data_IF_218842823125
#
_entry.id   IF_218842823125
#
_cell.length_a   1.000
_cell.length_b   1.000
_cell.length_c   1.000
_cell.angle_alpha   90.00
_cell.angle_beta   90.00
_cell.angle_gamma   90.00
#
_symmetry.space_group_name_H-M   'P 1'
#
loop_
_entity.id
_entity.type
_entity.pdbx_description
1 polymer ?
#
# COMPACT_ATOMS: atom_id res chain seq x y z
N UNK A 1 -36.69 4.69 10.33
CA UNK A 1 -35.36 4.77 10.80
C UNK A 1 -35.16 5.76 10.31
N UNK A 2 -34.65 7.02 11.43
CA UNK A 2 -33.95 8.33 11.06
C UNK A 2 -32.42 8.09 11.08
N UNK A 3 -32.01 7.45 10.20
CA UNK A 3 -30.26 8.01 9.77
C UNK A 3 -29.87 9.14 9.41
N UNK A 4 -29.65 10.30 10.75
CA UNK A 4 -28.95 10.71 11.07
C UNK A 4 -27.23 10.63 11.43
N UNK A 5 -26.50 10.51 10.87
CA UNK A 5 -25.03 10.71 10.98
C UNK A 5 -24.76 12.19 11.80
N UNK A 6 -24.09 11.83 13.24
CA UNK A 6 -23.80 12.92 13.78
C UNK A 6 -22.86 13.77 13.00
N UNK A 7 -22.87 15.29 13.56
CA UNK A 7 -21.99 16.19 12.70
C UNK A 7 -20.31 15.77 12.93
N UNK A 8 -20.03 15.30 14.28
CA UNK A 8 -18.79 15.26 14.70
C UNK A 8 -18.62 13.67 14.08
N UNK A 9 -18.87 12.38 13.03
CA UNK A 9 -18.78 11.72 12.49
C UNK A 9 -18.61 12.26 11.31
N UNK A 10 -19.07 13.04 10.64
CA UNK A 10 -18.82 13.86 9.29
C UNK A 10 -17.15 14.62 9.37
N UNK A 11 -17.11 15.65 10.23
CA UNK A 11 -15.88 16.01 10.66
C UNK A 11 -14.93 15.39 10.68
N UNK A 12 -15.30 13.92 11.09
CA UNK A 12 -13.60 12.96 11.55
C UNK A 12 -13.29 12.17 10.20
N UNK A 13 -14.48 12.16 9.04
CA UNK A 13 -14.42 11.17 8.15
C UNK A 13 -13.80 12.66 7.38
N UNK A 14 -13.93 14.09 7.03
CA UNK A 14 -13.57 14.75 6.58
C UNK A 14 -12.20 14.87 6.79
N UNK A 15 -11.64 15.16 7.93
CA UNK A 15 -10.25 15.00 8.48
C UNK A 15 -9.41 13.89 7.76
N UNK A 16 -9.93 12.96 8.28
CA UNK A 16 -9.58 11.54 7.94
C UNK A 16 -9.28 11.31 6.11
N UNK A 17 -10.46 11.80 5.80
CA UNK A 17 -10.35 12.23 3.78
C UNK A 17 -8.67 13.40 3.82
N UNK A 18 -8.66 14.24 4.48
CA UNK A 18 -7.58 15.67 3.67
C UNK A 18 -6.27 15.05 4.71
N UNK A 19 -5.92 13.73 5.31
CA UNK A 19 -4.52 13.37 6.72
C UNK A 19 -4.22 12.52 5.22
N UNK A 20 -5.60 11.17 4.66
CA UNK A 20 -5.10 10.11 3.85
C UNK A 20 -4.53 10.43 2.40
N UNK A 21 -5.20 11.73 2.01
CA UNK A 21 -4.76 11.94 0.45
C UNK A 21 -4.11 13.07 0.47
N UNK A 22 -4.14 14.28 1.10
CA UNK A 22 -3.04 15.21 1.45
C UNK A 22 -1.93 14.85 1.79
N UNK A 23 -1.24 14.25 2.71
CA UNK A 23 0.21 13.56 3.10
C UNK A 23 0.78 13.24 2.00
N UNK A 24 0.21 11.63 1.11
CA UNK A 24 1.03 11.46 0.19
C UNK A 24 0.85 12.27 -1.56
N UNK A 25 -0.01 13.55 -1.10
CA UNK A 25 -0.05 14.46 -2.27
C UNK A 25 1.25 15.48 -1.61
N UNK A 26 1.10 16.20 -0.75
CA UNK A 26 2.13 17.14 0.04
C UNK A 26 3.18 16.25 -0.14
N UNK A 27 3.85 15.18 0.27
CA UNK A 27 5.09 14.73 0.04
C UNK A 27 5.67 14.47 -1.55
N UNK A 28 4.68 13.95 -2.30
CA UNK A 28 5.04 14.06 -3.81
C UNK A 28 5.51 15.16 -4.35
N UNK A 29 4.65 16.88 -3.80
CA UNK A 29 5.13 17.82 -4.14
C UNK A 29 6.58 18.21 -3.67
N UNK A 30 6.55 17.67 -2.50
CA UNK A 30 7.85 18.04 -1.65
C UNK A 30 8.99 17.80 -1.82
N UNK A 31 9.06 16.14 -2.35
CA UNK A 31 9.81 15.27 -3.21
C UNK A 31 10.42 15.96 -4.38
N UNK A 32 9.54 16.16 -5.48
CA UNK A 32 9.30 16.75 -6.63
C UNK A 32 10.32 18.07 -6.81
N UNK A 33 9.63 19.07 -5.78
CA UNK A 33 10.62 20.18 -5.56
C UNK A 33 12.17 19.88 -5.16
N UNK A 34 12.42 18.44 -5.00
CA UNK A 34 13.98 18.28 -4.68
C UNK A 34 14.29 17.59 -5.65
N UNK A 35 14.21 17.42 -7.00
CA UNK A 35 14.43 16.95 -8.42
C UNK A 35 14.11 15.47 -8.11
N UNK A 36 13.73 15.25 -7.21
CA UNK A 36 12.37 13.66 -7.66
C UNK A 36 11.51 13.38 -9.11
N UNK A 37 12.04 12.29 -9.87
CA UNK A 37 10.77 12.32 -10.60
C UNK A 37 9.26 11.48 -10.32
N UNK A 38 8.26 11.69 -10.55
CA UNK A 38 7.32 11.20 -10.71
C UNK A 38 6.85 9.55 -11.39
N UNK A 39 8.15 9.07 -11.89
CA UNK A 39 7.95 7.87 -12.60
C UNK A 39 8.11 7.00 -11.87
N UNK A 40 9.18 7.09 -10.79
CA UNK A 40 9.23 6.07 -9.11
C UNK A 40 7.74 5.50 -8.64
N UNK A 41 7.31 6.65 -8.23
CA UNK A 41 5.73 6.93 -7.87
C UNK A 41 4.79 6.25 -8.59
N UNK A 42 4.71 6.65 -10.02
CA UNK A 42 3.86 5.78 -11.03
C UNK A 42 4.04 4.34 -10.81
N UNK A 43 5.19 3.76 -10.88
CA UNK A 43 5.62 2.66 -11.01
C UNK A 43 5.32 1.64 -9.69
N UNK A 44 5.40 2.51 -8.28
CA UNK A 44 5.54 2.14 -7.23
C UNK A 44 4.01 1.79 -7.03
N UNK A 45 2.99 2.50 -7.29
CA UNK A 45 1.18 2.60 -7.24
C UNK A 45 1.36 1.04 -8.37
N UNK A 46 1.79 0.98 -9.85
CA UNK A 46 1.80 0.32 -10.72
C UNK A 46 2.07 -1.24 -10.02
N UNK A 47 3.00 -1.78 -8.99
CA UNK A 47 3.81 -2.60 -8.28
C UNK A 47 2.53 -2.72 -7.31
N UNK A 48 2.15 -2.22 -6.85
CA UNK A 48 1.52 -2.08 -5.39
C UNK A 48 -0.24 -2.97 -6.33
N UNK A 49 -0.89 -2.82 -7.27
CA UNK A 49 -1.97 -2.33 -7.71
C UNK A 49 -1.82 -3.98 -8.05
N UNK A 50 -0.52 -4.62 -8.67
CA UNK A 50 0.04 -5.84 -9.10
C UNK A 50 -0.01 -7.06 -8.15
N UNK A 51 1.18 -6.63 -7.41
CA UNK A 51 1.25 -7.72 -6.74
C UNK A 51 0.75 -7.85 -5.18
N UNK A 52 -0.02 -6.66 -4.54
CA UNK A 52 -0.85 -6.50 -3.13
C UNK A 52 -2.20 -7.17 -3.63
N UNK A 53 -2.98 -6.06 -4.37
CA UNK A 53 -4.18 -5.95 -4.71
C UNK A 53 -4.89 -7.05 -5.62
N UNK A 54 -3.49 -7.78 -6.20
CA UNK A 54 -3.40 -9.39 -7.14
C UNK A 54 -3.33 -10.30 -6.61
N UNK A 55 -1.95 -10.30 -6.48
CA UNK A 55 -1.24 -11.63 -6.82
C UNK A 55 -1.38 -11.84 -4.94
N UNK A 56 -0.87 -11.05 -3.94
CA UNK A 56 -1.31 -10.97 -2.64
C UNK A 56 -3.04 -11.80 -2.28
N UNK A 57 -3.56 -10.65 -2.52
CA UNK A 57 -4.96 -10.99 -2.49
C UNK A 57 -5.50 -12.65 -3.34
N UNK A 58 -5.02 -13.09 -4.40
CA UNK A 58 -5.59 -14.71 -4.67
C UNK A 58 -4.66 -15.48 -4.04
N UNK A 59 -3.22 -15.87 -3.69
CA UNK A 59 -2.66 -16.26 -2.40
C UNK A 59 -3.42 -16.48 -1.17
N UNK A 60 -3.86 -14.89 -0.83
CA UNK A 60 -4.70 -14.82 0.34
C UNK A 60 -5.89 -16.18 0.24
N UNK A 61 -6.80 -15.67 -0.86
CA UNK A 61 -8.30 -16.63 -0.84
C UNK A 61 -8.11 -17.95 -1.06
N UNK A 62 -6.69 -18.39 -1.48
CA UNK A 62 -6.43 -19.24 -1.52
C UNK A 62 -6.49 -20.80 0.24
N UNK A 63 -5.57 -19.84 0.68
CA UNK A 63 -5.11 -20.34 1.87
C UNK A 63 -6.57 -20.18 2.71
N UNK A 64 -7.00 -19.34 3.02
CA UNK A 64 -8.18 -18.63 3.58
C UNK A 64 -9.52 -20.22 3.25
N UNK A 65 -9.17 -20.78 1.76
CA UNK A 65 -10.06 -21.67 1.57
C UNK A 65 -9.71 -22.91 2.37
N UNK A 66 -8.70 -23.03 2.75
CA UNK A 66 -7.85 -24.49 3.30
C UNK A 66 -8.37 -24.34 5.02
N UNK A 67 -8.36 -25.51 5.76
CA UNK A 67 -8.59 -25.96 7.24
C UNK A 67 -7.50 -25.34 7.81
N UNK A 68 -5.91 -24.58 7.16
CA UNK A 68 -4.76 -23.93 7.99
C UNK A 68 -5.52 -22.36 7.95
N UNK A 69 -6.29 -21.81 7.07
CA UNK A 69 -7.13 -20.38 6.89
C UNK A 69 -8.16 -20.18 7.69
N UNK A 70 -8.55 -21.75 8.32
CA UNK A 70 -9.99 -21.61 9.31
C UNK A 70 -9.44 -21.52 10.46
N UNK A 71 -7.97 -21.94 10.60
CA UNK A 71 -7.60 -21.38 12.15
C UNK A 71 -6.52 -20.49 12.22
N UNK A 72 -6.38 -19.92 11.31
CA UNK A 72 -5.44 -18.14 11.51
C UNK A 72 -6.87 -17.08 11.41
N UNK A 73 -7.58 -17.79 10.96
CA UNK A 73 -8.94 -16.92 11.02
C UNK A 73 -9.75 -16.59 12.42
N UNK A 74 -9.71 -17.54 12.77
CA UNK A 74 -10.02 -18.03 14.52
C UNK A 74 -9.37 -17.34 15.80
N UNK A 75 -8.14 -16.63 15.12
CA UNK A 75 -7.25 -16.19 15.94
C UNK A 75 -6.73 -14.44 15.65
N UNK A 76 -7.27 -13.45 15.91
CA UNK A 76 -7.24 -12.14 15.46
C UNK A 76 -5.29 -11.61 15.50
N UNK A 77 -4.63 -12.64 16.51
CA UNK A 77 -3.11 -12.15 16.22
C UNK A 77 -2.71 -12.96 15.82
N UNK A 78 -3.20 -14.30 14.68
CA UNK A 78 -2.44 -14.57 14.17
C UNK A 78 -2.86 -14.15 12.60
N UNK A 79 -4.09 -13.82 12.30
CA UNK A 79 -4.40 -13.11 11.06
C UNK A 79 -3.47 -11.92 11.00
N UNK A 80 -3.52 -11.31 12.14
CA UNK A 80 -2.75 -9.84 12.00
C UNK A 80 -1.33 -10.23 11.70
N UNK A 81 -0.52 -11.11 11.79
CA UNK A 81 0.91 -11.40 11.88
C UNK A 81 0.64 -11.62 10.46
N UNK A 82 -0.26 -12.73 9.87
CA UNK A 82 -0.06 -13.55 8.85
C UNK A 82 -0.54 -12.29 7.33
N UNK A 83 -1.27 -11.42 7.92
CA UNK A 83 -1.63 -10.40 7.06
C UNK A 83 -0.30 -9.57 6.64
N UNK A 84 0.36 -9.50 7.55
CA UNK A 84 1.11 -8.61 7.87
C UNK A 84 2.49 -8.92 6.99
N UNK A 85 2.84 -10.17 7.30
CA UNK A 85 3.95 -10.54 6.82
C UNK A 85 3.52 -11.06 5.31
N UNK A 86 2.18 -11.30 4.31
CA UNK A 86 1.68 -11.41 3.27
C UNK A 86 2.00 -10.48 2.75
N UNK A 87 1.39 -9.19 3.04
CA UNK A 87 1.75 -7.99 2.70
C UNK A 87 3.31 -7.44 2.41
N UNK A 88 3.90 -7.59 3.76
CA UNK A 88 5.30 -7.30 3.37
C UNK A 88 6.19 -7.73 2.41
N UNK A 89 6.07 -9.47 2.59
CA UNK A 89 6.08 -9.99 1.41
C UNK A 89 6.65 -9.78 -0.21
N UNK A 90 5.26 -9.78 -0.36
CA UNK A 90 4.30 -8.91 -1.80
C UNK A 90 5.17 -7.96 -1.75
N UNK A 91 4.83 -6.79 -0.81
CA UNK A 91 5.49 -5.48 -1.44
C UNK A 91 6.78 -5.29 -1.75
N UNK A 92 7.57 -6.09 -1.01
CA UNK A 92 9.11 -5.99 -0.99
C UNK A 92 9.32 -6.76 -2.34
N UNK A 93 9.17 -7.72 -2.52
CA UNK A 93 8.97 -9.11 -4.07
C UNK A 93 8.65 -8.10 -5.36
N UNK A 94 7.66 -7.18 -4.96
CA UNK A 94 7.39 -6.07 -5.73
C UNK A 94 7.96 -5.23 -5.79
N UNK A 95 8.73 -4.20 -4.91
CA UNK A 95 9.62 -3.27 -5.04
C UNK A 95 11.13 -3.60 -5.41
N UNK A 96 11.79 -4.99 -5.33
CA UNK A 96 12.55 -5.07 -5.94
C UNK A 96 12.52 -5.78 -7.49
N UNK A 97 11.45 -6.04 -7.55
CA UNK A 97 11.32 -6.17 -9.43
C UNK A 97 11.94 -5.25 -9.76
N UNK A 98 10.76 -3.82 -9.47
CA UNK A 98 10.46 -2.83 -10.18
C UNK A 98 11.85 -1.95 -10.20
N UNK A 99 12.03 -2.02 -9.18
CA UNK A 99 13.99 -1.32 -8.86
C UNK A 99 14.67 -2.28 -9.97
N UNK A 100 14.79 -3.38 -9.84
CA UNK A 100 16.13 -4.30 -10.69
C UNK A 100 15.49 -4.05 -12.54
N UNK A 101 13.87 -3.78 -12.55
CA UNK A 101 14.19 -3.81 -14.09
C UNK A 101 13.60 -2.27 -14.69
N UNK A 102 12.52 -1.74 -14.08
CA UNK A 102 12.29 -0.52 -14.44
C UNK A 102 12.65 0.79 -14.47
N UNK A 103 13.25 0.70 -12.75
CA UNK A 103 13.47 1.89 -12.24
C UNK A 103 15.33 2.05 -12.17
N UNK A 104 15.89 0.99 -12.73
CA UNK A 104 17.49 0.22 -12.77
C UNK A 104 17.96 1.56 -13.06
N UNK A 105 18.02 2.68 -14.21
CA UNK A 105 18.69 3.85 -14.39
C UNK A 105 18.02 4.91 -14.08
N UNK A 106 17.28 4.49 -12.66
CA UNK A 106 17.10 5.79 -12.42
C UNK A 106 17.35 6.42 -11.16
N UNK A 107 18.37 4.86 -10.41
CA UNK A 107 18.37 4.93 -9.06
C UNK A 107 19.97 5.81 -8.83
N UNK A 108 20.37 6.63 -9.61
CA UNK A 108 21.51 7.58 -9.53
C UNK A 108 21.06 8.66 -8.52
N UNK A 109 19.29 8.89 -8.32
CA UNK A 109 19.45 10.21 -7.12
C UNK A 109 18.87 9.49 -5.98
N UNK A 110 19.18 9.64 -5.01
CA UNK A 110 18.20 9.25 -3.94
C UNK A 110 17.05 10.39 -3.77
N UNK A 111 16.60 10.97 -4.29
CA UNK A 111 15.10 11.78 -4.23
C UNK A 111 14.38 11.14 -5.46
N UNK A 112 14.70 9.84 -6.04
CA UNK A 112 14.00 9.00 -6.77
C UNK A 112 13.51 7.76 -6.14
N UNK A 113 14.46 7.30 -4.97
CA UNK A 113 14.15 6.32 -3.80
C UNK A 113 13.03 6.70 -3.37
N UNK A 114 13.03 8.47 -2.56
CA UNK A 114 11.95 8.46 -1.89
C UNK A 114 10.69 8.76 -2.60
N UNK A 115 10.49 8.83 -3.75
CA UNK A 115 9.67 8.96 -4.35
C UNK A 115 8.71 7.65 -4.75
N UNK A 116 9.40 6.97 -4.54
CA UNK A 116 8.84 5.27 -5.09
C UNK A 116 7.62 4.79 -4.26
#
# INVERSE_FOLDING_TARGET
MNLTVPDLTIACMIVSCVIAFGLPILLALYFHKKKGEFIPMIVGIAVMFVFVFTLEAAVNQTIFKSTIGETIRNNKVLYAVYGGLMAAVFEECGRWIAYRTILKNRMGNDSNALMY
#
